data_IF_443588782160
#
_entry.id   IF_443588782160
#
_cell.length_a   1.000
_cell.length_b   1.000
_cell.length_c   1.000
_cell.angle_alpha   90.00
_cell.angle_beta   90.00
_cell.angle_gamma   90.00
#
_symmetry.space_group_name_H-M   'P 1'
#
loop_
_entity.id
_entity.type
_entity.pdbx_description
1 polymer ?
#
# COMPACT_ATOMS: atom_id res chain seq x y z
N UNK A 1 72.08 33.33 2.31
CA UNK A 1 71.95 32.41 3.20
C UNK A 1 71.40 33.32 4.45
N UNK A 2 70.17 33.31 4.95
CA UNK A 2 69.30 34.24 5.89
C UNK A 2 69.13 33.15 7.07
N UNK A 3 70.04 32.83 7.82
CA UNK A 3 70.19 33.02 9.71
C UNK A 3 68.36 32.82 10.08
N UNK A 4 67.76 32.29 10.24
CA UNK A 4 66.90 31.65 11.18
C UNK A 4 67.10 31.86 12.70
N UNK A 5 66.43 32.97 13.41
CA UNK A 5 66.72 33.62 14.64
C UNK A 5 66.02 32.95 15.57
N UNK A 6 66.34 32.64 16.45
CA UNK A 6 65.84 31.94 17.54
C UNK A 6 64.96 32.86 18.34
N UNK A 7 63.70 32.68 18.32
CA UNK A 7 62.89 33.26 18.72
C UNK A 7 61.93 32.49 19.81
N UNK A 8 61.39 32.68 20.82
CA UNK A 8 60.47 31.85 22.22
C UNK A 8 59.40 31.54 21.94
N UNK A 9 58.77 31.90 20.58
CA UNK A 9 57.71 31.69 19.75
C UNK A 9 57.68 30.49 19.45
N UNK A 10 58.76 29.89 18.79
CA UNK A 10 58.98 28.54 18.61
C UNK A 10 59.12 27.18 19.36
N UNK A 11 59.43 27.70 20.21
CA UNK A 11 59.31 26.66 21.60
C UNK A 11 58.00 26.57 22.32
N UNK A 12 57.39 27.89 22.06
CA UNK A 12 55.92 27.94 22.43
C UNK A 12 55.05 27.05 21.66
N UNK A 13 54.94 27.43 20.69
CA UNK A 13 54.38 26.50 19.14
C UNK A 13 54.60 24.79 19.47
N UNK A 14 55.86 24.77 19.56
CA UNK A 14 56.46 23.32 19.85
C UNK A 14 55.54 22.62 21.48
N UNK A 15 55.33 22.90 22.06
CA UNK A 15 54.89 23.15 23.54
C UNK A 15 53.64 22.55 23.22
N UNK A 16 53.08 23.59 22.63
CA UNK A 16 51.13 23.55 22.68
C UNK A 16 50.66 22.66 21.88
N UNK A 17 51.16 22.01 20.75
CA UNK A 17 50.67 21.31 19.57
C UNK A 17 51.21 19.94 20.20
N UNK A 18 52.83 19.56 21.31
CA UNK A 18 53.06 18.10 21.89
C UNK A 18 52.03 18.56 23.14
N UNK A 19 51.32 19.14 24.22
CA UNK A 19 50.50 19.30 24.71
C UNK A 19 49.03 18.48 23.89
N UNK A 20 48.40 19.53 22.76
CA UNK A 20 47.05 18.76 22.18
C UNK A 20 47.28 17.24 21.96
N UNK A 21 48.35 16.62 21.35
CA UNK A 21 48.44 15.35 21.26
C UNK A 21 48.67 14.26 22.38
N UNK A 22 48.81 14.56 23.86
CA UNK A 22 49.26 14.07 24.35
C UNK A 22 47.72 13.89 25.35
N UNK A 23 47.46 15.11 25.28
CA UNK A 23 45.43 15.09 25.90
C UNK A 23 44.84 14.12 25.26
N UNK A 24 45.02 14.10 23.41
CA UNK A 24 43.72 13.07 23.15
C UNK A 24 44.71 12.03 23.35
N UNK A 25 45.57 11.05 23.71
CA UNK A 25 46.22 9.84 23.94
C UNK A 25 46.06 9.29 25.24
N UNK A 26 46.29 9.83 26.05
CA UNK A 26 45.62 9.80 27.54
C UNK A 26 44.05 10.01 28.66
N UNK A 27 43.57 10.64 27.76
CA UNK A 27 42.31 10.93 28.66
C UNK A 27 41.14 11.67 27.81
N UNK A 28 40.53 10.80 27.31
CA UNK A 28 38.71 10.93 26.97
C UNK A 28 38.84 11.94 25.35
N UNK A 29 39.24 11.83 24.07
CA UNK A 29 38.24 12.00 23.08
C UNK A 29 36.84 11.29 23.41
N UNK A 30 36.10 12.09 24.08
CA UNK A 30 34.60 12.51 23.99
C UNK A 30 34.16 12.69 22.25
N UNK A 31 34.20 11.01 21.77
CA UNK A 31 33.83 10.53 20.48
C UNK A 31 32.40 10.75 20.85
N UNK A 32 31.69 12.13 20.50
CA UNK A 32 30.40 12.27 20.25
C UNK A 32 29.64 10.69 19.31
N UNK A 33 28.79 9.99 19.84
CA UNK A 33 28.75 9.01 18.91
C UNK A 33 27.82 9.64 17.42
N UNK A 34 28.41 9.10 16.30
CA UNK A 34 28.45 9.48 15.64
C UNK A 34 26.68 8.32 15.30
N UNK A 35 25.89 9.17 14.97
CA UNK A 35 24.34 8.71 14.74
C UNK A 35 24.29 6.88 14.46
N UNK A 36 24.87 6.23 14.96
CA UNK A 36 24.77 4.93 14.81
C UNK A 36 23.42 4.26 15.55
N UNK A 37 22.75 4.34 14.50
CA UNK A 37 20.99 3.81 14.44
C UNK A 37 21.44 2.71 15.04
N UNK A 38 21.38 2.38 16.80
CA UNK A 38 21.42 0.65 17.55
C UNK A 38 20.65 0.02 17.48
N UNK A 39 21.46 -1.29 17.43
CA UNK A 39 20.72 -2.55 17.31
C UNK A 39 18.87 -2.42 17.70
N UNK A 40 19.01 -1.73 19.02
CA UNK A 40 17.59 -1.99 19.52
C UNK A 40 16.58 -0.82 18.61
N UNK A 41 17.03 0.25 18.35
CA UNK A 41 16.64 1.23 17.25
C UNK A 41 16.06 0.24 16.08
N UNK A 42 16.73 -0.38 15.38
CA UNK A 42 16.43 -1.02 14.31
C UNK A 42 15.74 -2.09 14.60
N UNK A 43 15.48 -2.60 15.39
CA UNK A 43 14.51 -3.74 16.48
C UNK A 43 13.14 -3.45 16.35
N UNK A 44 13.19 -1.81 17.26
CA UNK A 44 12.31 -1.33 17.25
C UNK A 44 11.49 -0.45 16.00
N UNK A 45 12.26 -0.46 14.73
CA UNK A 45 11.33 -0.22 13.90
C UNK A 45 11.05 -1.16 13.44
N UNK A 46 11.63 -2.58 13.60
CA UNK A 46 11.03 -4.05 13.04
C UNK A 46 9.81 -4.40 13.47
N UNK A 47 9.45 -3.92 14.86
CA UNK A 47 8.18 -3.90 15.60
C UNK A 47 7.54 -3.06 14.99
N UNK A 48 7.67 -2.11 14.48
CA UNK A 48 6.43 -0.82 14.00
C UNK A 48 5.98 -1.32 12.89
N UNK A 49 6.95 -1.57 12.02
CA UNK A 49 6.94 -2.14 10.79
C UNK A 49 5.58 -3.71 11.05
N UNK A 50 6.15 -4.60 11.42
CA UNK A 50 5.12 -5.52 11.90
C UNK A 50 4.08 -5.34 12.17
N UNK A 51 3.67 -4.49 13.10
CA UNK A 51 2.39 -3.87 13.58
C UNK A 51 1.48 -3.47 12.43
N UNK A 52 2.41 -2.01 11.63
CA UNK A 52 1.52 -1.56 10.27
C UNK A 52 1.43 -2.99 9.11
N UNK A 53 1.73 -3.51 9.56
CA UNK A 53 1.83 -4.69 7.94
C UNK A 53 0.59 -5.91 8.81
N UNK A 54 0.41 -5.99 9.69
CA UNK A 54 -0.95 -6.43 10.89
C UNK A 54 -2.20 -5.29 10.79
N UNK A 55 -1.88 -4.02 10.93
CA UNK A 55 -2.86 -3.66 10.26
C UNK A 55 -3.45 -3.22 9.10
N UNK A 56 -3.11 -3.26 8.25
CA UNK A 56 -2.95 -3.40 6.79
C UNK A 56 -3.34 -4.71 6.28
N UNK A 57 -3.22 -6.23 6.85
CA UNK A 57 -3.64 -7.40 6.62
C UNK A 57 -5.31 -7.19 7.01
N UNK A 58 -5.44 -6.29 8.97
CA UNK A 58 -6.56 -6.62 9.10
C UNK A 58 -7.68 -5.38 8.12
N UNK A 59 -7.55 -4.18 7.92
CA UNK A 59 -7.70 -3.39 6.88
C UNK A 59 -8.23 -4.07 5.37
N UNK A 60 -7.23 -4.79 4.80
CA UNK A 60 -7.64 -5.73 3.66
C UNK A 60 -8.76 -6.64 4.03
N UNK A 61 -9.12 -7.09 4.89
CA UNK A 61 -9.98 -8.15 5.33
C UNK A 61 -11.02 -7.62 5.61
N UNK A 62 -11.26 -6.52 6.26
CA UNK A 62 -12.55 -5.19 6.16
C UNK A 62 -12.84 -4.51 5.02
N UNK A 63 -12.14 -4.28 4.39
CA UNK A 63 -12.46 -4.40 2.65
C UNK A 63 -13.18 -5.06 1.89
N UNK A 64 -12.92 -6.47 2.27
CA UNK A 64 -14.01 -7.52 2.08
C UNK A 64 -15.28 -7.87 2.55
N UNK A 65 -16.20 -7.22 4.04
CA UNK A 65 -16.99 -6.92 4.62
C UNK A 65 -18.23 -6.18 4.32
N UNK A 66 -17.94 -5.55 3.40
CA UNK A 66 -18.82 -4.94 2.68
C UNK A 66 -18.60 -5.42 1.42
N UNK A 67 -20.37 -6.38 0.78
CA UNK A 67 -20.30 -7.62 -0.42
C UNK A 67 -19.50 -6.64 -1.44
N UNK A 68 -18.32 -6.84 -1.58
CA UNK A 68 -17.78 -7.18 -2.78
C UNK A 68 -16.32 -7.74 -3.24
N UNK A 69 -17.15 -9.00 -3.40
CA UNK A 69 -16.25 -10.29 -4.04
C UNK A 69 -15.02 -9.88 -4.86
N UNK A 70 -14.27 -8.81 -4.92
CA UNK A 70 -13.16 -9.01 -5.62
C UNK A 70 -11.67 -9.51 -5.06
N UNK A 71 -11.28 -10.50 -5.28
CA UNK A 71 -10.19 -11.42 -4.40
C UNK A 71 -10.01 -13.04 -4.59
N UNK A 72 -11.15 -13.34 -6.00
CA UNK A 72 -11.27 -15.02 -6.58
C UNK A 72 -11.38 -14.66 -7.96
N UNK A 73 -11.18 -15.17 -8.78
CA UNK A 73 -12.23 -15.35 -10.16
C UNK A 73 -12.64 -16.34 -9.76
N UNK A 74 -13.94 -16.12 -8.74
CA UNK A 74 -15.38 -16.66 -8.71
C UNK A 74 -15.66 -16.36 -10.22
N UNK A 75 -15.74 -16.91 -11.10
CA UNK A 75 -16.85 -16.98 -11.87
C UNK A 75 -18.37 -17.75 -11.71
N UNK A 76 -18.93 -16.61 -11.85
CA UNK A 76 -20.29 -16.73 -11.83
C UNK A 76 -20.54 -18.11 -12.72
N UNK A 77 -20.88 -18.99 -12.31
CA UNK A 77 -21.15 -20.64 -12.92
C UNK A 77 -23.07 -20.40 -12.91
N UNK A 78 -23.94 -20.24 -14.50
CA UNK A 78 -25.19 -20.33 -14.10
C UNK A 78 -25.52 -21.37 -13.96
N UNK A 79 -26.63 -21.71 -13.20
CA UNK A 79 -27.17 -23.08 -12.75
C UNK A 79 -28.01 -23.54 -14.16
N UNK A 80 -28.81 -22.60 -14.66
CA UNK A 80 -29.31 -22.88 -15.15
C UNK A 80 -29.62 -22.20 -16.82
N UNK A 81 -30.31 -22.52 -17.89
CA UNK A 81 -30.96 -22.00 -18.84
C UNK A 81 -31.79 -20.59 -18.43
N UNK A 82 -31.31 -19.12 -18.96
CA UNK A 82 -32.35 -18.47 -18.30
C UNK A 82 -33.05 -17.86 -19.78
N UNK A 83 -34.35 -17.84 -19.82
CA UNK A 83 -35.61 -17.27 -20.51
C UNK A 83 -36.19 -16.13 -19.89
N UNK A 84 -36.60 -15.20 -20.51
CA UNK A 84 -37.75 -14.15 -20.00
C UNK A 84 -39.06 -14.71 -19.19
N UNK A 85 -38.91 -14.27 -18.22
CA UNK A 85 -39.91 -14.88 -16.69
C UNK A 85 -39.91 -15.28 -15.82
N UNK A 86 -38.13 -15.95 -16.37
CA UNK A 86 -37.11 -16.82 -15.03
C UNK A 86 -37.08 -15.46 -13.58
N UNK A 87 -37.41 -16.29 -12.73
CA UNK A 87 -37.14 -15.14 -11.43
C UNK A 87 -35.49 -15.77 -10.41
N UNK A 88 -34.34 -15.00 -10.07
CA UNK A 88 -33.66 -15.97 -9.04
C UNK A 88 -32.40 -14.76 -9.20
N UNK A 89 -31.33 -15.55 -8.55
CA UNK A 89 -29.68 -14.68 -8.95
C UNK A 89 -29.14 -14.75 -10.36
N UNK A 90 -29.61 -15.77 -10.77
CA UNK A 90 -29.05 -16.22 -12.13
C UNK A 90 -29.76 -15.16 -12.92
N UNK A 91 -31.01 -14.63 -13.01
CA UNK A 91 -31.13 -13.42 -13.46
C UNK A 91 -30.78 -11.94 -13.24
N UNK A 92 -30.39 -12.37 -11.69
CA UNK A 92 -29.64 -10.21 -11.01
C UNK A 92 -28.17 -10.65 -11.69
N UNK A 93 -27.66 -11.76 -11.55
CA UNK A 93 -26.16 -12.22 -11.85
C UNK A 93 -25.61 -11.75 -13.62
N UNK A 94 -26.99 -11.92 -14.18
CA UNK A 94 -27.25 -11.79 -15.67
C UNK A 94 -27.15 -10.60 -16.24
N UNK A 95 -27.98 -9.70 -15.16
CA UNK A 95 -27.79 -7.99 -15.18
C UNK A 95 -26.91 -7.60 -14.94
N UNK A 96 -26.38 -8.16 -14.23
CA UNK A 96 -24.72 -7.54 -13.45
C UNK A 96 -23.64 -7.49 -14.66
N UNK A 97 -23.77 -8.85 -15.36
CA UNK A 97 -22.76 -8.97 -16.05
C UNK A 97 -23.20 -8.20 -17.74
N UNK A 98 -24.52 -7.55 -17.90
CA UNK A 98 -25.32 -6.53 -19.10
C UNK A 98 -24.67 -5.38 -18.41
N UNK A 99 -25.24 -4.96 -17.38
CA UNK A 99 -24.76 -3.92 -16.90
C UNK A 99 -23.30 -3.37 -16.96
N UNK A 100 -22.28 -4.40 -17.48
CA UNK A 100 -20.67 -3.78 -17.37
C UNK A 100 -19.97 -3.55 -18.41
N UNK A 101 -21.15 -3.80 -19.73
CA UNK A 101 -20.62 -3.13 -20.95
C UNK A 101 -22.37 -1.92 -21.47
N UNK A 102 -21.77 -0.59 -21.21
CA UNK A 102 -22.76 0.28 -22.06
C UNK A 102 -23.47 -0.35 -23.04
N UNK A 103 -23.01 -0.79 -24.23
CA UNK A 103 -23.43 -1.65 -25.27
C UNK A 103 -24.59 -2.44 -24.81
N UNK A 104 -24.29 -3.45 -23.80
CA UNK A 104 -25.39 -4.14 -23.61
C UNK A 104 -26.24 -3.83 -22.16
N UNK A 105 -26.18 -2.78 -21.58
CA UNK A 105 -26.60 -1.87 -20.60
C UNK A 105 -28.26 -2.40 -20.28
N UNK A 106 -28.70 -2.94 -19.14
CA UNK A 106 -30.28 -3.34 -19.37
C UNK A 106 -31.19 -2.04 -19.48
N UNK A 107 -30.86 -0.58 -18.28
CA UNK A 107 -31.36 -0.16 -18.26
C UNK A 107 -30.77 1.08 -17.94
N UNK A 108 -30.81 2.54 -18.44
CA UNK A 108 -30.14 3.19 -17.58
C UNK A 108 -30.51 4.19 -16.39
N UNK A 109 -31.70 3.94 -15.94
CA UNK A 109 -32.03 3.93 -14.64
C UNK A 109 -33.41 3.29 -14.24
N UNK A 110 -33.43 3.26 -12.48
CA UNK A 110 -34.21 2.47 -11.76
C UNK A 110 -33.87 0.95 -12.12
N UNK A 111 -35.15 0.19 -12.33
CA UNK A 111 -35.01 -1.55 -11.91
C UNK A 111 -34.11 -1.95 -13.21
N UNK A 112 -33.09 -2.88 -12.73
CA UNK A 112 -32.13 -3.30 -13.76
C UNK A 112 -31.27 -2.87 -14.41
N UNK A 113 -31.23 -1.35 -13.90
CA UNK A 113 -30.01 -0.83 -13.55
C UNK A 113 -28.81 -1.06 -13.16
N UNK A 114 -27.30 -0.36 -13.38
CA UNK A 114 -26.41 -0.70 -12.86
C UNK A 114 -26.05 -0.65 -11.68
N UNK A 115 -26.40 -1.48 -10.59
CA UNK A 115 -26.49 -1.13 -9.06
C UNK A 115 -27.73 -1.09 -8.75
N UNK A 116 -28.61 -1.40 -9.72
CA UNK A 116 -30.10 -1.83 -9.33
C UNK A 116 -30.78 -2.94 -9.95
N UNK A 117 -29.95 -3.85 -10.14
CA UNK A 117 -29.89 -5.02 -10.59
C UNK A 117 -31.53 -5.80 -10.05
N UNK A 118 -32.44 -6.52 -10.65
CA UNK A 118 -33.35 -7.15 -10.27
C UNK A 118 -33.35 -8.64 -10.72
N UNK A 119 -34.14 -9.59 -9.91
CA UNK A 119 -34.10 -10.80 -9.93
C UNK A 119 -34.84 -11.68 -10.99
N UNK A 120 -35.33 -10.52 -11.77
CA UNK A 120 -36.54 -11.30 -12.77
C UNK A 120 -36.21 -10.55 -13.99
N UNK A 121 -35.63 -11.54 -14.66
CA UNK A 121 -35.59 -11.72 -15.88
C UNK A 121 -36.91 -10.90 -17.45
N UNK A 122 -37.04 -9.61 -17.51
CA UNK A 122 -37.91 -9.02 -17.79
C UNK A 122 -37.56 -8.88 -19.33
N UNK A 123 -38.25 -7.64 -20.18
CA UNK A 123 -38.27 -7.76 -21.47
C UNK A 123 -36.74 -6.60 -21.82
N UNK A 124 -36.70 -5.87 -20.79
CA UNK A 124 -35.30 -5.39 -20.49
C UNK A 124 -34.01 -6.64 -20.72
N UNK A 125 -33.86 -7.11 -19.76
CA UNK A 125 -33.10 -7.82 -19.76
C UNK A 125 -32.76 -8.75 -20.83
N UNK A 126 -34.06 -9.52 -21.56
CA UNK A 126 -34.32 -9.63 -23.09
C UNK A 126 -33.10 -8.93 -24.35
N UNK A 127 -33.35 -7.95 -24.35
CA UNK A 127 -33.14 -7.02 -25.34
C UNK A 127 -31.99 -6.59 -25.26
N UNK A 128 -31.38 -6.72 -24.09
CA UNK A 128 -29.83 -6.67 -23.71
C UNK A 128 -29.15 -7.84 -23.99
N UNK A 129 -29.52 -9.43 -23.53
CA UNK A 129 -28.89 -10.48 -24.34
C UNK A 129 -28.93 -10.56 -25.74
N UNK A 130 -29.83 -9.78 -26.10
CA UNK A 130 -30.13 -10.07 -28.02
C UNK A 130 -28.83 -8.98 -28.13
N UNK A 131 -28.56 -7.44 -27.73
CA UNK A 131 -27.62 -7.02 -28.03
C UNK A 131 -26.26 -7.79 -27.91
N UNK A 132 -25.80 -8.79 -26.36
CA UNK A 132 -24.89 -9.55 -26.41
C UNK A 132 -24.55 -10.19 -27.52
N UNK A 133 -25.25 -10.84 -28.26
CA UNK A 133 -25.05 -12.13 -29.07
C UNK A 133 -24.44 -11.43 -30.20
#
# INVERSE_FOLDING_TARGET
MSRFKKSRLSKVISVTLGLTTAVMMFGGVLIAPASAQTVEELQAQIALLLSQITALQTQMSGVTGGSVATGAVCGYTFGANLKQGDTGSDAMNLQKVLNSDSATQVASSGVGSQGNESSYFGSLTKSAVIRFQ
#
